data_IF_395086553413
#
_entry.id   IF_395086553413
#
_cell.length_a   1.000
_cell.length_b   1.000
_cell.length_c   1.000
_cell.angle_alpha   90.00
_cell.angle_beta   90.00
_cell.angle_gamma   90.00
#
_symmetry.space_group_name_H-M   'P 1'
#
loop_
_entity.id
_entity.type
_entity.pdbx_description
1 polymer ?
#
# COMPACT_ATOMS: atom_id res chain seq x y z
N UNK A 1 9.93 -5.11 12.53
CA UNK A 1 9.89 -4.31 11.77
C UNK A 1 10.93 -4.09 10.28
N UNK A 2 10.78 -5.78 10.05
CA UNK A 2 11.26 -5.70 8.10
C UNK A 2 9.99 -5.24 7.22
N UNK A 3 9.99 -3.48 7.70
CA UNK A 3 9.04 -3.33 6.66
C UNK A 3 9.74 -3.54 4.68
N UNK A 4 8.32 -3.86 3.88
CA UNK A 4 9.01 -3.68 3.01
C UNK A 4 9.18 -2.17 1.95
N UNK A 5 10.44 -1.39 2.95
CA UNK A 5 10.74 -0.05 2.48
C UNK A 5 11.07 0.18 0.46
N UNK A 6 12.13 -1.60 0.39
CA UNK A 6 12.21 -1.79 -1.08
C UNK A 6 11.27 -1.54 -2.04
N UNK A 7 10.18 -2.78 -1.39
CA UNK A 7 8.58 -2.70 -2.49
C UNK A 7 8.00 -1.04 -2.37
N UNK A 8 7.84 -0.85 -0.72
CA UNK A 8 7.48 0.75 -0.67
C UNK A 8 8.18 1.75 -1.54
N UNK A 9 9.44 1.40 -1.90
CA UNK A 9 10.14 2.41 -2.40
C UNK A 9 9.75 2.40 -4.00
N UNK A 10 9.61 1.03 -4.70
CA UNK A 10 9.49 0.50 -6.03
C UNK A 10 8.15 0.93 -6.50
N UNK A 11 7.32 1.00 -5.44
CA UNK A 11 5.47 1.38 -5.43
C UNK A 11 5.53 2.80 -5.61
N UNK A 12 6.12 3.80 -5.08
CA UNK A 12 6.16 5.42 -5.02
C UNK A 12 6.76 5.71 -6.11
N UNK A 13 8.07 5.09 -7.27
CA UNK A 13 8.38 5.52 -7.86
C UNK A 13 7.53 5.50 -9.31
N UNK A 14 6.56 4.22 -8.57
CA UNK A 14 5.75 4.06 -10.03
C UNK A 14 3.98 5.03 -9.62
N UNK A 15 4.17 5.74 -8.99
CA UNK A 15 3.21 6.65 -8.74
C UNK A 15 1.78 6.30 -7.75
N UNK A 16 2.20 4.78 -7.10
CA UNK A 16 1.41 4.57 -5.81
C UNK A 16 1.70 5.62 -4.56
N UNK A 17 0.99 6.09 -3.86
CA UNK A 17 0.87 6.63 -3.15
C UNK A 17 -0.13 5.53 -1.22
N UNK A 18 0.62 5.94 -0.45
CA UNK A 18 -0.31 5.58 0.61
C UNK A 18 -1.08 5.34 1.26
N UNK A 19 -2.59 4.58 1.58
CA UNK A 19 -4.26 4.80 1.50
C UNK A 19 -4.13 4.56 3.23
N UNK A 20 -3.08 4.00 3.66
CA UNK A 20 -3.83 2.78 5.10
C UNK A 20 -2.70 2.38 5.33
N UNK A 21 -3.04 1.32 6.86
CA UNK A 21 -1.84 0.93 7.54
C UNK A 21 -2.56 -0.19 8.60
N UNK A 22 -2.80 -1.52 8.42
CA UNK A 22 -3.74 -2.37 9.02
C UNK A 22 -2.31 -2.59 10.22
N UNK A 23 -2.45 -2.40 11.36
CA UNK A 23 -1.43 -2.81 12.72
C UNK A 23 -1.54 -4.18 13.33
N UNK A 24 -0.68 -5.08 12.81
CA UNK A 24 -0.59 -6.53 13.58
C UNK A 24 -1.50 -7.14 13.15
N UNK A 25 -2.09 -6.95 11.68
CA UNK A 25 -3.03 -7.75 11.14
C UNK A 25 -2.70 -8.73 10.74
N UNK A 26 -1.58 -9.21 10.62
CA UNK A 26 -0.59 -10.67 10.06
C UNK A 26 0.10 -11.22 11.31
N UNK A 27 0.23 -12.39 11.05
CA UNK A 27 1.37 -13.40 12.25
C UNK A 27 2.19 -14.28 11.42
N UNK A 28 3.47 -13.98 11.20
CA UNK A 28 4.75 -15.13 10.41
C UNK A 28 5.97 -14.84 11.20
N UNK A 29 6.22 -16.29 11.70
CA UNK A 29 7.32 -16.65 12.11
C UNK A 29 7.37 -16.67 13.57
N UNK A 30 6.27 -16.14 14.34
CA UNK A 30 6.18 -15.58 15.87
C UNK A 30 6.39 -14.48 15.64
N UNK A 31 5.83 -13.40 14.84
CA UNK A 31 6.28 -12.02 14.78
C UNK A 31 4.91 -11.48 14.43
N UNK A 32 3.79 -10.37 14.90
CA UNK A 32 3.30 -9.71 14.30
C UNK A 32 4.06 -8.61 13.37
N UNK A 33 2.61 -8.22 12.38
CA UNK A 33 3.42 -7.52 10.93
C UNK A 33 1.87 -6.72 10.52
N UNK A 34 2.56 -6.08 10.73
CA UNK A 34 1.72 -4.71 9.52
C UNK A 34 1.49 -4.86 8.22
N UNK A 35 0.58 -4.49 7.74
CA UNK A 35 0.49 -4.17 6.15
C UNK A 35 0.39 -2.91 5.70
N UNK A 36 0.54 -2.36 4.85
CA UNK A 36 0.11 -1.08 4.00
C UNK A 36 -0.45 -0.89 2.86
N UNK A 37 -1.51 -0.55 2.90
CA UNK A 37 -2.04 -0.47 1.45
C UNK A 37 -1.34 0.96 0.29
N UNK A 38 -1.27 0.62 -0.88
CA UNK A 38 -0.69 1.63 -1.72
C UNK A 38 -1.70 1.43 -2.76
N UNK A 39 -2.04 2.77 -3.36
CA UNK A 39 -3.05 2.54 -4.41
C UNK A 39 -2.18 3.58 -5.30
N UNK A 40 -2.54 3.85 -6.38
CA UNK A 40 -2.56 4.57 -7.97
C UNK A 40 -3.85 4.72 -8.70
N UNK A 41 -4.04 5.50 -9.08
CA UNK A 41 -5.32 5.85 -10.08
C UNK A 41 -4.58 5.37 -11.17
N UNK A 42 -6.05 4.80 -12.25
CA UNK A 42 -5.71 4.31 -13.50
C UNK A 42 -5.93 5.20 -14.85
N UNK A 43 -5.87 5.52 -15.63
CA UNK A 43 -6.63 6.71 -16.02
C UNK A 43 -7.37 7.83 -15.54
N UNK A 44 -7.84 8.36 -15.86
CA UNK A 44 -8.77 9.47 -14.62
C UNK A 44 -9.38 9.23 -13.56
N UNK A 45 -8.93 8.13 -13.41
CA UNK A 45 -9.07 7.82 -11.69
C UNK A 45 -10.60 8.12 -11.02
N UNK A 46 -10.60 8.26 -10.43
CA UNK A 46 -12.42 8.71 -9.41
C UNK A 46 -12.83 10.11 -9.93
N UNK A 47 -12.23 11.00 -10.80
CA UNK A 47 -11.67 12.02 -11.81
C UNK A 47 -13.44 12.38 -12.43
N UNK A 48 -14.07 11.25 -12.92
CA UNK A 48 -15.50 11.26 -13.41
C UNK A 48 -16.77 10.22 -12.79
N UNK A 49 -17.77 10.63 -12.20
CA UNK A 49 -18.82 9.80 -12.09
C UNK A 49 -19.18 8.78 -13.14
N UNK A 50 -19.01 7.30 -13.25
CA UNK A 50 -19.77 6.58 -14.20
C UNK A 50 -21.45 7.24 -14.67
N UNK A 51 -21.81 7.33 -15.99
CA UNK A 51 -23.09 7.35 -16.61
C UNK A 51 -24.07 5.93 -16.09
#
# INVERSE_FOLDING_TARGET
SGEGAGSVAVHERLGFRTVGRLEAVGLKHGQWIDTLLMQRPLGVGDGTVPD
#
